data_IF_003342257534
#
_entry.id   IF_003342257534
#
_cell.length_a   1.000
_cell.length_b   1.000
_cell.length_c   1.000
_cell.angle_alpha   90.00
_cell.angle_beta   90.00
_cell.angle_gamma   90.00
#
_symmetry.space_group_name_H-M   'P 1'
#
loop_
_entity.id
_entity.type
_entity.pdbx_description
1 polymer ?
#
# COMPACT_ATOMS: atom_id res chain seq x y z
N UNK A 1 14.57 7.11 -33.37
CA UNK A 1 15.42 6.55 -32.39
C UNK A 1 13.74 6.12 -31.53
N UNK A 2 13.20 5.05 -31.30
CA UNK A 2 12.14 4.52 -31.14
C UNK A 2 11.47 5.16 -29.53
N UNK A 3 10.06 5.29 -29.61
CA UNK A 3 9.26 6.14 -28.19
C UNK A 3 8.94 4.13 -28.27
N UNK A 4 9.21 3.63 -27.52
CA UNK A 4 8.73 2.89 -26.75
C UNK A 4 9.19 2.02 -25.82
N UNK A 5 9.45 2.07 -24.64
CA UNK A 5 8.78 0.64 -23.72
C UNK A 5 7.31 0.99 -22.61
N UNK A 6 6.51 -0.36 -23.59
CA UNK A 6 6.51 -1.90 -22.89
C UNK A 6 5.63 -1.41 -20.97
N UNK A 7 4.85 -1.88 -20.81
CA UNK A 7 4.18 -2.47 -19.37
C UNK A 7 3.15 -1.34 -19.44
N UNK A 8 1.58 -1.82 -19.72
CA UNK A 8 0.43 -1.18 -19.13
C UNK A 8 0.30 -2.06 -18.28
N UNK A 9 0.36 -2.25 -17.18
CA UNK A 9 -0.64 -3.01 -16.10
C UNK A 9 -1.89 -2.34 -16.10
N UNK A 10 -2.91 -3.02 -16.15
CA UNK A 10 -4.31 -2.34 -15.69
C UNK A 10 -4.34 -3.33 -14.34
N UNK A 11 -3.90 -2.60 -13.15
CA UNK A 11 -3.84 -2.74 -11.88
C UNK A 11 -5.64 -1.92 -11.81
N UNK A 12 -6.62 -2.87 -11.02
CA UNK A 12 -7.84 -2.15 -10.93
C UNK A 12 -8.06 -1.64 -9.12
N UNK A 13 -6.55 -1.18 -8.74
CA UNK A 13 -6.33 -0.25 -8.10
C UNK A 13 -5.24 0.50 -8.06
N UNK A 14 -5.31 2.18 -7.81
CA UNK A 14 -3.93 2.92 -8.08
C UNK A 14 -3.21 2.38 -7.24
N UNK A 15 -2.09 2.18 -7.74
CA UNK A 15 -0.52 1.57 -6.84
C UNK A 15 -0.40 2.81 -6.30
N UNK A 16 -0.86 3.58 -5.43
CA UNK A 16 -0.31 5.54 -4.85
C UNK A 16 0.67 5.17 -4.21
N UNK A 17 1.88 4.45 -4.34
CA UNK A 17 3.03 4.32 -3.52
C UNK A 17 4.02 5.19 -4.29
N UNK A 18 4.21 5.50 -5.19
CA UNK A 18 5.42 6.40 -5.65
C UNK A 18 5.29 7.72 -5.73
N UNK A 19 6.00 8.71 -5.63
CA UNK A 19 6.16 10.22 -5.75
C UNK A 19 5.36 10.65 -6.56
N UNK A 20 4.15 12.08 -6.74
CA UNK A 20 3.39 12.21 -7.73
C UNK A 20 4.01 13.59 -8.38
N UNK A 21 3.48 13.03 -9.54
CA UNK A 21 3.35 14.91 -10.41
C UNK A 21 1.97 15.74 -11.10
N UNK A 22 2.25 16.25 -9.88
CA UNK A 22 0.89 17.29 -9.86
C UNK A 22 0.88 18.20 -11.10
N UNK A 23 -0.20 17.91 -11.80
CA UNK A 23 -0.62 18.94 -12.67
C UNK A 23 -1.34 19.67 -12.19
N UNK A 24 -0.99 20.63 -12.22
CA UNK A 24 -2.37 22.01 -11.51
C UNK A 24 -2.64 23.31 -12.45
N UNK A 25 -3.59 23.78 -12.30
CA UNK A 25 -3.98 25.02 -12.76
C UNK A 25 -5.79 25.22 -13.50
N UNK A 26 -5.78 26.63 -13.66
CA UNK A 26 -7.06 26.86 -13.80
C UNK A 26 -8.33 26.16 -14.82
N UNK A 27 -9.41 25.58 -14.82
CA UNK A 27 -10.25 25.21 -15.52
C UNK A 27 -10.05 25.09 -17.18
N UNK A 28 -10.03 24.26 -17.72
CA UNK A 28 -9.89 25.04 -19.58
C UNK A 28 -8.70 25.17 -19.81
N UNK A 29 -7.67 24.78 -18.91
CA UNK A 29 -6.30 25.50 -19.64
C UNK A 29 -4.90 24.38 -20.15
N UNK A 30 -5.93 23.20 -20.51
CA UNK A 30 -5.46 21.64 -21.10
C UNK A 30 -4.11 21.26 -20.40
N UNK A 31 -5.02 20.89 -18.75
CA UNK A 31 -4.03 19.98 -17.90
C UNK A 31 -4.08 18.54 -18.21
N UNK A 32 -5.29 18.06 -18.67
CA UNK A 32 -5.57 16.90 -19.29
C UNK A 32 -4.87 16.22 -20.56
N UNK A 33 -5.10 17.29 -21.87
CA UNK A 33 -4.10 17.32 -22.38
C UNK A 33 -3.07 17.11 -22.00
N UNK A 34 -2.11 17.72 -21.86
CA UNK A 34 -0.37 17.45 -21.23
C UNK A 34 -0.15 16.64 -20.46
N UNK A 35 -0.97 15.76 -19.57
CA UNK A 35 -1.15 14.83 -19.17
C UNK A 35 -1.47 13.50 -20.20
N UNK A 36 -1.92 13.64 -21.27
CA UNK A 36 -2.10 12.88 -22.41
C UNK A 36 -0.64 12.94 -23.04
N UNK A 37 -0.37 13.64 -23.31
CA UNK A 37 0.69 13.78 -24.20
C UNK A 37 2.06 13.55 -23.27
N UNK A 38 2.32 13.75 -22.24
CA UNK A 38 3.45 13.33 -21.11
C UNK A 38 3.47 11.29 -21.07
N UNK A 39 2.00 10.97 -20.91
CA UNK A 39 2.01 9.72 -21.52
C UNK A 39 2.16 8.95 -22.52
N UNK A 40 2.62 9.70 -23.71
CA UNK A 40 2.23 9.25 -25.08
C UNK A 40 1.14 8.47 -25.67
N UNK A 41 -0.09 9.63 -25.55
CA UNK A 41 -1.00 9.37 -26.69
C UNK A 41 -1.21 10.68 -26.82
N UNK A 42 -1.97 10.58 -27.93
CA UNK A 42 -2.28 11.91 -28.84
C UNK A 42 -3.05 12.59 -27.59
N UNK A 43 -2.57 14.20 -27.65
CA UNK A 43 -3.08 14.94 -26.75
C UNK A 43 -4.70 15.44 -26.10
N UNK A 44 -5.72 14.92 -27.36
CA UNK A 44 -7.35 14.83 -26.60
C UNK A 44 -7.87 13.37 -26.99
N UNK A 45 -6.77 12.55 -27.67
CA UNK A 45 -7.24 10.85 -27.48
C UNK A 45 -6.47 10.14 -26.28
N UNK A 46 -6.89 10.02 -25.24
CA UNK A 46 -6.10 9.78 -23.99
C UNK A 46 -7.02 9.22 -22.67
N UNK A 47 -6.60 8.66 -22.06
CA UNK A 47 -7.02 8.34 -20.97
C UNK A 47 -7.37 9.55 -19.56
N UNK A 48 -6.70 10.85 -20.10
CA UNK A 48 -7.04 11.45 -18.90
C UNK A 48 -8.33 12.36 -19.80
N UNK A 49 -9.75 12.60 -19.71
CA UNK A 49 -10.81 12.93 -20.73
C UNK A 49 -10.95 14.21 -20.62
N UNK A 50 -10.31 14.87 -21.96
CA UNK A 50 -10.66 16.17 -22.20
C UNK A 50 -12.09 16.68 -22.80
N UNK A 51 -12.18 18.07 -22.51
CA UNK A 51 -13.66 18.89 -23.07
C UNK A 51 -13.85 18.87 -24.20
N UNK A 52 -13.40 17.90 -25.33
CA UNK A 52 -13.59 17.72 -26.30
C UNK A 52 -13.91 16.18 -26.43
N UNK A 53 -14.39 15.41 -25.53
CA UNK A 53 -14.63 13.91 -25.27
C UNK A 53 -15.55 13.90 -24.05
N UNK A 54 -15.69 14.75 -23.45
CA UNK A 54 -16.87 14.63 -22.46
C UNK A 54 -18.70 14.11 -22.51
N UNK A 55 -18.08 12.93 -21.93
CA UNK A 55 -19.11 12.07 -21.63
C UNK A 55 -20.44 12.25 -19.95
N UNK A 56 -19.38 12.13 -19.19
CA UNK A 56 -19.53 12.17 -17.44
C UNK A 56 -18.35 13.45 -17.16
N UNK A 57 -18.93 14.01 -16.66
CA UNK A 57 -17.81 15.09 -15.63
C UNK A 57 -17.50 14.55 -14.20
N UNK A 58 -16.11 13.57 -14.64
CA UNK A 58 -15.75 12.99 -13.76
C UNK A 58 -15.10 14.21 -12.21
N UNK A 59 -15.78 14.07 -10.91
CA UNK A 59 -15.64 15.15 -10.29
C UNK A 59 -14.33 15.10 -9.42
N UNK A 60 -13.76 13.63 -9.30
CA UNK A 60 -12.42 13.73 -8.87
C UNK A 60 -11.19 13.87 -9.35
N UNK A 61 -10.04 13.67 -9.09
CA UNK A 61 -8.79 13.33 -9.40
C UNK A 61 -8.62 12.58 -10.51
N UNK A 62 -8.08 12.67 -11.64
CA UNK A 62 -7.28 11.19 -12.63
C UNK A 62 -5.86 11.00 -12.17
N UNK A 63 -5.56 9.63 -12.27
CA UNK A 63 -4.19 9.58 -11.97
C UNK A 63 -3.61 8.26 -12.73
N UNK A 64 -2.22 8.04 -13.25
CA UNK A 64 -2.38 7.01 -13.86
C UNK A 64 -0.45 7.28 -13.32
N UNK A 65 0.08 5.80 -14.19
CA UNK A 65 1.59 5.71 -13.75
C UNK A 65 2.38 6.83 -14.98
N UNK A 66 3.38 7.37 -14.57
CA UNK A 66 4.22 7.83 -15.79
C UNK A 66 5.26 7.23 -15.82
N UNK A 67 6.03 6.39 -15.95
CA UNK A 67 7.37 5.94 -16.48
C UNK A 67 8.90 6.92 -16.87
N UNK A 68 9.62 7.61 -15.96
CA UNK A 68 10.35 8.18 -15.55
C UNK A 68 12.09 8.05 -15.87
N UNK A 69 12.93 7.54 -17.26
CA UNK A 69 14.20 6.77 -17.10
C UNK A 69 13.85 5.54 -16.18
N UNK A 70 14.22 5.24 -15.05
CA UNK A 70 13.91 4.37 -13.96
C UNK A 70 13.19 4.46 -13.04
N UNK A 71 12.33 5.43 -13.41
CA UNK A 71 11.38 6.05 -11.94
C UNK A 71 10.29 5.96 -11.76
N UNK A 72 8.75 5.29 -11.38
CA UNK A 72 7.90 5.20 -11.55
C UNK A 72 7.16 6.29 -10.69
N UNK A 73 6.17 7.56 -11.60
CA UNK A 73 5.89 8.51 -10.82
C UNK A 73 4.34 8.48 -11.21
N UNK A 74 3.40 8.83 -10.27
CA UNK A 74 1.93 8.99 -10.56
C UNK A 74 1.53 10.18 -10.25
N UNK A 75 1.32 10.42 -12.22
CA UNK A 75 0.61 11.67 -13.37
C UNK A 75 -0.91 11.69 -12.62
N UNK A 76 -0.66 12.99 -12.32
CA UNK A 76 -1.94 13.37 -10.83
C UNK A 76 -2.90 14.55 -12.09
N UNK A 77 -3.89 14.56 -12.71
CA UNK A 77 -4.75 15.68 -13.28
C UNK A 77 -5.63 16.12 -12.06
N UNK A 78 -5.48 17.51 -11.77
CA UNK A 78 -6.70 18.10 -10.46
C UNK A 78 -7.56 18.92 -11.29
N UNK A 79 -8.92 18.55 -11.66
CA UNK A 79 -9.71 19.41 -12.56
C UNK A 79 -10.24 20.34 -11.18
N UNK A 80 -10.48 21.88 -11.47
CA UNK A 80 -10.84 22.98 -11.05
C UNK A 80 -10.56 23.28 -9.82
N UNK A 81 -9.64 22.56 -9.22
CA UNK A 81 -9.49 22.96 -7.61
C UNK A 81 -8.47 24.41 -7.29
N UNK A 82 -7.63 24.30 -8.31
CA UNK A 82 -6.52 25.12 -8.31
C UNK A 82 -7.15 26.37 -8.75
N UNK A 83 -8.59 26.74 -9.57
CA UNK A 83 -9.12 27.58 -9.72
C UNK A 83 -9.83 28.54 -8.75
N UNK A 84 -9.15 30.13 -9.02
CA UNK A 84 -9.13 31.09 -8.30
C UNK A 84 -10.60 31.52 -8.02
N UNK A 85 -11.65 30.66 -8.62
CA UNK A 85 -13.51 30.86 -8.08
C UNK A 85 -13.82 30.29 -7.97
N UNK A 86 -12.83 28.78 -7.36
CA UNK A 86 -13.42 27.58 -6.52
C UNK A 86 -13.77 28.04 -5.16
N UNK A 87 -14.85 27.58 -4.85
CA UNK A 87 -15.72 27.76 -3.43
C UNK A 87 -14.88 26.53 -2.72
N UNK A 88 -13.95 26.77 -1.93
CA UNK A 88 -13.23 25.48 -1.01
C UNK A 88 -13.69 25.08 -0.17
N UNK A 89 -15.02 25.99 0.25
CA UNK A 89 -16.15 25.47 1.53
C UNK A 89 -17.32 24.33 0.74
N UNK A 90 -17.37 24.13 -0.41
CA UNK A 90 -18.37 23.45 -0.92
C UNK A 90 -17.77 21.93 -0.70
N UNK A 91 -18.76 20.73 -0.44
CA UNK A 91 -18.35 19.55 -0.20
C UNK A 91 -18.05 18.82 -1.73
N UNK A 92 -17.42 19.39 -2.71
CA UNK A 92 -16.99 18.55 -3.55
C UNK A 92 -15.93 19.69 -3.94
N UNK A 93 -15.41 20.50 -3.42
CA UNK A 93 -13.80 21.35 -3.51
C UNK A 93 -13.46 20.28 -2.07
N UNK A 94 -14.18 20.29 -1.10
CA UNK A 94 -13.31 19.45 0.06
C UNK A 94 -12.52 17.86 -0.32
N UNK A 95 -13.70 17.14 -1.39
CA UNK A 95 -13.22 15.91 -1.52
C UNK A 95 -11.99 15.54 -2.77
N UNK A 96 -12.39 16.73 -3.53
CA UNK A 96 -11.19 17.08 -4.49
C UNK A 96 -9.70 17.40 -3.22
N UNK A 97 -9.79 18.07 -2.40
CA UNK A 97 -8.70 17.97 -2.03
C UNK A 97 -8.28 16.99 -1.06
N UNK A 98 -9.43 15.79 -0.32
CA UNK A 98 -8.96 14.74 0.32
C UNK A 98 -8.47 13.74 -0.81
N UNK A 99 -8.83 14.43 -1.95
CA UNK A 99 -7.96 13.03 -3.54
C UNK A 99 -6.85 13.28 -3.55
N UNK A 100 -6.51 14.54 -3.61
CA UNK A 100 -5.09 15.06 -4.22
C UNK A 100 -3.79 15.00 -2.74
N UNK A 101 -4.65 14.85 -1.78
CA UNK A 101 -3.67 14.34 -0.17
C UNK A 101 -3.42 13.60 -0.04
N UNK A 102 -4.98 12.52 -0.70
CA UNK A 102 -4.44 11.00 -0.35
C UNK A 102 -3.72 10.22 -1.76
N UNK A 103 -3.52 10.69 -2.95
CA UNK A 103 -2.50 10.82 -3.62
C UNK A 103 -1.49 10.96 -4.02
N UNK A 104 -0.53 12.43 -3.27
CA UNK A 104 0.29 13.06 -3.48
C UNK A 104 1.15 12.33 -1.80
N UNK A 105 0.74 11.51 -1.26
CA UNK A 105 0.86 10.69 0.28
C UNK A 105 2.46 10.48 0.19
N UNK A 106 2.89 9.93 -0.57
CA UNK A 106 4.45 9.52 -0.97
C UNK A 106 5.18 11.05 -1.23
N UNK A 107 4.38 11.89 -1.35
CA UNK A 107 5.45 13.57 -1.92
C UNK A 107 4.90 13.34 -3.11
N UNK A 108 5.60 14.82 -3.24
CA UNK A 108 5.60 15.06 -5.21
C UNK A 108 6.38 15.65 -5.43
N UNK A 109 7.46 15.15 -6.70
CA UNK A 109 8.69 14.95 -7.27
C UNK A 109 8.15 16.33 -8.19
N UNK A 110 7.40 16.69 -8.71
CA UNK A 110 6.93 17.88 -9.42
C UNK A 110 5.65 18.35 -9.44
N UNK A 111 5.69 19.69 -9.48
CA UNK A 111 4.41 20.36 -9.84
C UNK A 111 4.40 21.11 -11.09
N UNK A 112 3.36 21.10 -12.20
CA UNK A 112 2.95 21.54 -13.34
C UNK A 112 2.41 22.35 -13.22
N UNK A 113 2.83 23.62 -13.07
CA UNK A 113 1.64 24.73 -13.39
C UNK A 113 1.45 25.08 -14.64
N UNK A 114 0.05 24.93 -15.25
CA UNK A 114 -0.07 24.70 -16.74
C UNK A 114 -0.77 26.12 -16.89
N UNK A 115 -0.56 26.92 -17.54
CA UNK A 115 -0.92 28.24 -18.20
C UNK A 115 -1.11 28.52 -19.32
N UNK A 116 -2.54 29.19 -19.76
CA UNK A 116 -3.28 29.55 -20.57
C UNK A 116 -1.95 30.63 -21.12
N UNK A 117 -1.09 31.05 -22.11
CA UNK A 117 -0.60 32.19 -22.25
C UNK A 117 -1.30 33.64 -22.69
N UNK A 118 -3.27 33.73 -22.79
CA UNK A 118 -3.49 34.38 -23.40
C UNK A 118 -3.87 34.78 -21.89
N UNK A 119 -3.86 34.12 -20.85
CA UNK A 119 -4.93 33.91 -19.63
C UNK A 119 -3.93 35.12 -18.17
N UNK A 120 -2.97 35.90 -18.83
CA UNK A 120 -2.04 36.51 -17.71
C UNK A 120 -2.80 37.12 -17.01
N UNK A 121 -3.95 37.51 -16.63
CA UNK A 121 -4.41 37.95 -15.41
C UNK A 121 -4.95 37.20 -14.24
N UNK A 122 -5.49 35.64 -14.42
CA UNK A 122 -5.72 34.96 -13.65
C UNK A 122 -4.51 34.51 -12.78
N UNK A 123 -3.58 34.40 -13.85
CA UNK A 123 -1.79 33.68 -13.18
C UNK A 123 -1.60 34.32 -11.39
N UNK A 124 -1.69 35.68 -11.00
CA UNK A 124 -1.28 36.25 -9.91
C UNK A 124 -2.22 35.61 -8.82
N UNK A 125 -3.97 35.28 -8.82
CA UNK A 125 -4.39 34.58 -8.10
C UNK A 125 -4.18 32.91 -8.04
N UNK A 126 -4.39 32.74 -9.16
CA UNK A 126 -3.45 30.82 -9.05
C UNK A 126 -2.50 30.69 -8.51
N UNK A 127 -1.60 32.05 -8.43
CA UNK A 127 -0.16 31.18 -7.59
C UNK A 127 -0.73 31.76 -6.00
N UNK A 128 -1.57 32.29 -5.87
CA UNK A 128 -2.02 32.86 -4.41
C UNK A 128 -2.30 31.44 -3.85
N UNK A 129 -3.24 30.98 -4.93
CA UNK A 129 -4.19 29.35 -4.44
C UNK A 129 -3.24 28.22 -4.16
N UNK A 130 -2.50 28.38 -5.27
CA UNK A 130 -1.29 27.48 -5.21
C UNK A 130 -0.76 27.48 -3.38
N UNK A 131 0.19 28.53 -3.56
CA UNK A 131 1.04 28.79 -2.14
C UNK A 131 0.23 28.61 -0.85
N UNK A 132 -1.13 28.92 -1.15
CA UNK A 132 -2.07 28.93 0.11
C UNK A 132 -2.41 27.18 0.53
N UNK A 133 -2.30 26.64 -0.44
CA UNK A 133 -2.56 24.89 -0.43
C UNK A 133 -1.30 24.53 -0.32
N UNK A 134 -0.50 24.32 -0.88
CA UNK A 134 0.96 23.77 -1.12
C UNK A 134 2.20 23.82 -0.11
N UNK A 135 1.92 25.88 0.50
CA UNK A 135 3.52 26.12 0.97
C UNK A 135 4.20 26.74 0.15
N UNK A 136 4.74 27.83 0.39
CA UNK A 136 5.84 28.84 -0.46
C UNK A 136 6.95 27.52 -1.19
N UNK A 137 7.43 26.59 -0.10
CA UNK A 137 8.07 25.81 -0.67
C UNK A 137 8.13 25.03 -1.59
N UNK A 138 7.09 24.79 -1.78
CA UNK A 138 6.52 24.44 -3.49
C UNK A 138 6.71 24.85 -4.70
N UNK A 139 7.27 26.14 -4.47
CA UNK A 139 7.79 26.85 -5.67
C UNK A 139 9.42 26.13 -6.34
N UNK A 140 10.07 25.38 -4.97
CA UNK A 140 11.08 24.47 -5.92
C UNK A 140 11.07 23.67 -6.57
N UNK A 141 10.05 22.71 -6.60
CA UNK A 141 9.46 21.99 -7.03
C UNK A 141 8.44 22.19 -8.49
N UNK A 142 8.55 23.52 -8.64
CA UNK A 142 7.63 23.61 -9.37
C UNK A 142 8.31 23.74 -11.29
N UNK A 143 7.40 23.81 -12.21
CA UNK A 143 7.73 23.68 -13.76
C UNK A 143 6.23 24.54 -14.18
N UNK A 144 6.54 25.30 -14.69
CA UNK A 144 5.79 26.07 -15.53
C UNK A 144 5.54 25.34 -17.11
N UNK A 145 4.14 24.96 -17.53
CA UNK A 145 3.42 24.26 -18.98
C UNK A 145 2.67 25.39 -19.56
N UNK A 146 3.44 26.12 -20.84
CA UNK A 146 2.55 27.14 -21.48
C UNK A 146 1.72 26.44 -22.42
N UNK A 147 0.43 26.72 -22.31
CA UNK A 147 -0.20 26.48 -23.50
C UNK A 147 -1.04 27.23 -24.52
N UNK A 148 -1.79 27.33 -25.72
CA UNK A 148 -1.85 27.77 -26.20
C UNK A 148 -1.03 28.53 -27.43
N UNK A 149 0.05 28.46 -27.08
CA UNK A 149 1.28 28.58 -28.04
C UNK A 149 0.95 28.28 -29.56
N UNK A 150 1.29 29.63 -30.58
CA UNK A 150 1.43 29.56 -31.72
C UNK A 150 1.99 28.40 -31.98
N UNK A 151 2.26 27.92 -33.55
CA UNK A 151 2.94 27.13 -34.26
C UNK A 151 4.48 27.40 -33.76
N UNK A 152 5.10 28.50 -34.61
CA UNK A 152 6.21 29.19 -34.25
C UNK A 152 6.41 29.36 -32.67
N UNK A 153 5.68 29.57 -32.05
CA UNK A 153 6.18 29.75 -30.34
C UNK A 153 6.50 27.93 -29.84
N UNK A 154 5.55 27.15 -30.40
CA UNK A 154 6.10 25.81 -29.98
C UNK A 154 7.16 24.89 -30.26
N UNK A 155 7.43 25.60 -31.54
CA UNK A 155 8.53 25.09 -32.23
C UNK A 155 9.93 26.32 -31.73
N UNK A 156 9.44 27.46 -31.41
CA UNK A 156 10.50 27.89 -30.91
C UNK A 156 10.47 28.83 -29.75
N UNK A 157 10.71 28.09 -28.86
CA UNK A 157 10.25 28.92 -27.18
C UNK A 157 10.83 30.36 -27.03
N UNK A 158 11.53 30.49 -27.59
CA UNK A 158 12.44 31.80 -27.44
C UNK A 158 11.58 32.95 -27.79
N UNK A 159 10.59 32.58 -28.81
CA UNK A 159 9.86 34.17 -29.30
C UNK A 159 8.65 33.92 -28.28
N UNK A 160 8.47 33.52 -27.17
CA UNK A 160 7.56 33.68 -25.94
C UNK A 160 7.68 34.60 -25.43
N UNK A 161 6.97 35.66 -25.56
CA UNK A 161 7.11 37.09 -24.80
C UNK A 161 5.88 36.86 -22.94
N UNK A 162 6.61 36.98 -22.41
CA UNK A 162 5.79 37.28 -21.12
C UNK A 162 5.92 38.91 -20.22
N UNK A 163 5.36 38.61 -19.59
CA UNK A 163 4.93 39.82 -18.38
C UNK A 163 5.68 39.43 -17.59
N UNK A 164 5.88 40.93 -16.51
CA UNK A 164 7.14 40.80 -15.58
C UNK A 164 6.91 39.98 -14.32
N UNK A 165 5.70 39.74 -13.41
CA UNK A 165 5.42 39.40 -12.66
C UNK A 165 5.75 37.71 -12.89
N UNK A 166 5.28 37.36 -14.27
CA UNK A 166 5.70 35.48 -14.50
C UNK A 166 7.15 35.47 -14.61
N UNK A 167 7.78 36.14 -15.52
CA UNK A 167 10.06 36.53 -15.53
C UNK A 167 10.55 36.54 -13.89
N UNK A 168 9.07 37.01 -12.98
CA UNK A 168 9.80 37.23 -12.07
C UNK A 168 9.64 35.64 -11.44
N UNK A 169 8.45 35.05 -11.07
CA UNK A 169 8.51 34.11 -11.00
C UNK A 169 9.47 32.61 -11.66
N UNK A 170 9.23 32.18 -13.03
CA UNK A 170 10.46 31.75 -13.81
C UNK A 170 11.95 32.18 -12.86
N UNK A 171 12.34 33.23 -12.66
CA UNK A 171 13.51 33.45 -12.00
C UNK A 171 13.74 32.64 -10.61
N UNK A 172 12.49 32.43 -9.78
CA UNK A 172 12.60 31.97 -8.98
C UNK A 172 12.17 30.66 -8.95
N UNK A 173 12.09 30.03 -10.05
CA UNK A 173 12.19 28.27 -10.34
C UNK A 173 13.04 27.95 -11.39
N UNK A 174 13.88 28.84 -11.39
CA UNK A 174 15.25 28.45 -12.08
C UNK A 174 15.13 28.26 -13.56
N UNK A 175 14.11 29.14 -14.30
CA UNK A 175 13.88 28.51 -15.57
C UNK A 175 12.73 27.91 -15.51
N UNK A 176 12.46 27.02 -14.88
CA UNK A 176 11.93 25.55 -15.38
C UNK A 176 10.66 25.66 -16.42
N UNK A 177 10.56 25.90 -17.61
CA UNK A 177 9.44 25.77 -18.21
C UNK A 177 9.50 24.82 -19.81
N UNK A 178 8.32 24.92 -20.07
CA UNK A 178 8.49 23.74 -21.28
C UNK A 178 6.70 24.29 -22.04
N UNK A 179 6.57 24.20 -23.44
CA UNK A 179 5.20 24.54 -24.21
C UNK A 179 4.52 23.43 -24.22
N UNK A 180 3.29 23.38 -23.46
CA UNK A 180 2.28 21.75 -24.23
C UNK A 180 1.82 21.83 -25.27
N UNK A 181 2.21 21.03 -26.42
CA UNK A 181 2.13 21.62 -28.08
C UNK A 181 0.12 21.29 -28.03
N UNK A 182 -0.41 22.45 -28.51
CA UNK A 182 -1.67 22.29 -29.15
C UNK A 182 -2.58 20.65 -30.15
N UNK A 183 -3.14 20.37 -29.41
CA UNK A 183 -3.42 19.26 -30.25
C UNK A 183 -4.17 19.38 -31.23
N UNK A 184 -4.30 20.55 -32.18
CA UNK A 184 -5.10 21.44 -33.37
C UNK A 184 -4.19 21.58 -34.05
N UNK A 185 -2.88 21.34 -33.63
CA UNK A 185 -2.09 22.31 -34.89
C UNK A 185 -0.89 20.99 -34.98
N UNK A 186 -0.69 19.81 -33.86
CA UNK A 186 0.17 18.69 -33.52
C UNK A 186 0.00 17.83 -33.51
N UNK A 187 0.23 16.51 -33.68
CA UNK A 187 0.15 15.07 -33.34
C UNK A 187 1.68 14.54 -33.03
N UNK A 188 1.44 13.42 -31.99
CA UNK A 188 2.34 12.50 -31.18
C UNK A 188 3.29 12.37 -32.44
N UNK A 189 3.48 12.37 -33.52
CA UNK A 189 4.73 12.35 -34.14
C UNK A 189 5.13 13.63 -34.58
N UNK A 190 4.85 14.86 -34.01
CA UNK A 190 5.54 15.86 -35.19
C UNK A 190 7.00 16.16 -33.91
N UNK A 191 8.02 16.79 -34.45
CA UNK A 191 9.19 16.60 -33.72
C UNK A 191 9.00 17.94 -32.65
N UNK A 192 8.05 18.44 -32.79
CA UNK A 192 7.71 19.91 -31.93
C UNK A 192 7.14 19.07 -30.52
N UNK A 193 6.54 18.24 -31.09
CA UNK A 193 5.88 17.39 -29.55
C UNK A 193 6.51 16.22 -28.86
N UNK A 194 7.35 15.52 -29.33
CA UNK A 194 8.64 14.94 -29.09
C UNK A 194 9.67 15.56 -28.09
N UNK A 195 10.12 16.97 -28.68
CA UNK A 195 11.14 17.80 -28.34
C UNK A 195 10.39 18.64 -27.19
N UNK A 196 9.40 18.91 -27.20
CA UNK A 196 8.91 19.55 -25.59
C UNK A 196 8.44 18.47 -24.56
N UNK A 197 7.99 17.12 -25.16
CA UNK A 197 7.50 15.93 -24.69
C UNK A 197 8.98 15.75 -23.17
N UNK A 198 10.48 15.39 -24.28
CA UNK A 198 11.85 14.79 -23.22
C UNK A 198 11.90 16.28 -22.75
N UNK A 199 11.47 17.79 -23.33
CA UNK A 199 12.09 18.42 -22.05
C UNK A 199 11.23 18.68 -20.83
N UNK A 200 9.84 18.22 -21.11
CA UNK A 200 9.09 18.17 -19.33
C UNK A 200 9.30 16.98 -19.07
N UNK A 201 10.15 15.69 -19.42
CA UNK A 201 10.48 14.72 -18.67
C UNK A 201 11.45 14.73 -18.37
N UNK A 202 12.81 15.69 -18.44
CA UNK A 202 14.33 15.64 -18.23
C UNK A 202 14.08 16.85 -17.11
N UNK A 203 13.47 17.74 -16.79
CA UNK A 203 12.60 18.43 -16.17
C UNK A 203 11.95 17.83 -14.90
N UNK A 204 11.59 17.33 -14.81
CA UNK A 204 10.77 16.32 -13.93
C UNK A 204 12.02 15.44 -13.41
N UNK A 205 12.57 14.70 -13.97
CA UNK A 205 13.71 13.98 -13.34
C UNK A 205 14.65 14.74 -12.78
N UNK A 206 14.99 15.98 -12.90
CA UNK A 206 15.95 17.13 -12.23
C UNK A 206 15.95 16.86 -10.69
N UNK A 207 14.51 16.64 -10.54
CA UNK A 207 13.93 16.73 -9.09
C UNK A 207 14.49 15.20 -8.42
N UNK A 208 15.59 15.44 -7.57
CA UNK A 208 16.15 14.26 -7.02
C UNK A 208 15.27 13.80 -5.73
N UNK A 209 14.65 15.17 -5.03
CA UNK A 209 13.81 14.54 -3.40
C UNK A 209 11.78 14.54 -3.80
N UNK A 210 11.21 14.29 -3.26
CA UNK A 210 9.79 15.02 -3.05
C UNK A 210 9.66 15.98 -2.10
N UNK A 211 8.54 16.73 -2.82
CA UNK A 211 8.28 17.93 -1.73
C UNK A 211 7.21 17.11 -1.10
N UNK A 212 7.44 17.54 0.43
CA UNK A 212 6.52 17.43 1.42
C UNK A 212 5.72 18.06 2.37
N UNK A 213 4.57 18.24 2.34
CA UNK A 213 4.05 19.18 3.94
C UNK A 213 3.27 17.86 4.95
N UNK A 214 3.25 19.06 5.90
CA UNK A 214 2.82 18.12 7.07
C UNK A 214 1.48 17.29 7.09
N UNK A 215 0.68 17.97 5.71
CA UNK A 215 -0.74 16.86 5.78
C UNK A 215 -0.45 16.13 4.58
N UNK A 216 0.47 15.87 3.73
CA UNK A 216 0.71 14.72 3.08
C UNK A 216 1.78 13.73 4.07
N UNK A 217 2.31 14.35 5.11
CA UNK A 217 3.62 13.69 5.91
C UNK A 217 2.42 12.33 6.76
N UNK A 218 0.94 13.16 7.51
CA UNK A 218 0.17 12.60 8.14
C UNK A 218 -0.80 11.48 7.69
N UNK A 219 -0.89 11.80 6.18
CA UNK A 219 -2.06 10.83 5.12
C UNK A 219 -0.86 9.27 5.40
N UNK A 220 0.46 9.85 4.98
CA UNK A 220 1.22 8.64 4.62
C UNK A 220 1.78 7.68 6.11
N UNK A 221 2.24 8.61 6.84
CA UNK A 221 2.09 7.81 8.71
C UNK A 221 0.94 6.89 9.05
N UNK A 222 -0.31 7.89 8.13
CA UNK A 222 -1.73 7.00 8.38
C UNK A 222 -1.33 5.61 7.73
N UNK A 223 -1.11 5.73 6.83
CA UNK A 223 -1.08 4.72 5.56
C UNK A 223 -0.04 3.55 5.94
N UNK A 224 0.84 4.24 6.28
CA UNK A 224 2.23 3.13 7.11
C UNK A 224 1.79 2.35 8.42
N UNK A 225 1.19 3.36 9.13
CA UNK A 225 0.56 2.72 10.19
C UNK A 225 -0.39 1.38 10.15
N UNK A 226 -1.24 1.67 9.39
CA UNK A 226 -2.74 1.01 8.30
C UNK A 226 -1.41 -0.50 7.76
N UNK A 227 -0.36 0.20 7.03
CA UNK A 227 0.09 -1.17 6.81
C UNK A 227 1.03 -1.60 7.12
N UNK A 228 1.36 -1.22 8.68
CA UNK A 228 1.99 -1.59 9.59
C UNK A 228 1.36 -2.61 10.46
N UNK A 229 0.10 -2.15 10.67
CA UNK A 229 -0.55 -2.50 11.32
C UNK A 229 -1.33 -4.04 10.80
N UNK A 230 -1.57 -3.81 9.64
CA UNK A 230 -1.43 -5.19 7.87
C UNK A 230 -0.15 -6.02 8.16
N UNK A 231 0.38 -6.16 8.55
CA UNK A 231 1.81 -6.43 8.51
C UNK A 231 1.80 -7.24 9.51
N UNK A 232 1.44 -6.43 11.00
CA UNK A 232 1.78 -6.71 12.43
C UNK A 232 0.79 -8.09 12.59
N UNK A 233 -0.39 -8.44 11.87
CA UNK A 233 -1.56 -8.98 11.61
C UNK A 233 -0.98 -10.64 10.94
N UNK A 234 0.61 -10.85 10.92
CA UNK A 234 1.18 -11.63 9.66
C UNK A 234 1.34 -12.89 10.36
N UNK A 235 1.03 -13.77 11.99
CA UNK A 235 1.36 -14.38 12.56
C UNK A 235 -0.19 -15.52 13.46
N UNK A 236 -1.62 -15.11 12.29
CA UNK A 236 -2.48 -15.29 13.92
C UNK A 236 -3.48 -16.52 12.97
N UNK A 237 -4.44 -17.13 13.88
CA UNK A 237 -5.51 -17.82 13.49
C UNK A 237 -6.76 -16.85 13.65
N UNK A 238 -7.89 -17.54 12.78
CA UNK A 238 -9.04 -16.66 12.76
C UNK A 238 -9.56 -17.01 14.30
N UNK A 239 -10.49 -16.18 14.80
CA UNK A 239 -10.59 -16.22 16.07
C UNK A 239 -12.09 -17.15 17.08
N UNK A 240 -12.37 -17.80 15.20
CA UNK A 240 -13.56 -19.47 15.10
C UNK A 240 -12.86 -20.17 15.16
N UNK A 241 -11.36 -20.16 14.93
CA UNK A 241 -10.46 -21.37 15.05
C UNK A 241 -10.75 -22.47 15.98
N UNK A 242 -11.08 -23.71 16.24
CA UNK A 242 -11.58 -24.58 16.70
C UNK A 242 -9.87 -25.52 17.54
N UNK A 243 -9.78 -25.16 19.04
CA UNK A 243 -8.84 -26.50 19.77
C UNK A 243 -9.97 -27.27 20.49
N UNK A 244 -8.71 -28.75 20.82
CA UNK A 244 -8.90 -29.42 21.28
C UNK A 244 -8.12 -29.04 23.33
N UNK A 245 -9.07 -29.00 24.06
CA UNK A 245 -9.17 -28.59 25.44
C UNK A 245 -8.64 -29.84 25.85
N UNK A 246 -7.41 -30.35 27.45
CA UNK A 246 -7.14 -31.31 27.82
C UNK A 246 -8.33 -31.92 29.16
N UNK A 247 -9.53 -31.25 28.60
CA UNK A 247 -10.65 -31.79 29.32
C UNK A 247 -11.34 -32.54 28.27
N UNK A 248 -11.21 -32.50 26.78
CA UNK A 248 -11.75 -33.21 25.94
C UNK A 248 -12.80 -31.94 25.28
N UNK A 249 -12.61 -30.88 25.78
CA UNK A 249 -13.81 -30.09 25.16
C UNK A 249 -13.06 -29.33 24.22
N UNK A 250 -14.00 -29.01 23.09
CA UNK A 250 -13.75 -28.25 21.58
C UNK A 250 -14.35 -26.77 21.87
N UNK A 251 -13.29 -26.06 21.57
CA UNK A 251 -13.23 -24.67 22.39
C UNK A 251 -13.13 -23.62 20.79
N UNK A 252 -13.30 -22.51 20.90
CA UNK A 252 -13.57 -21.82 19.88
C UNK A 252 -12.38 -20.76 20.34
N UNK A 253 -11.12 -20.67 19.65
CA UNK A 253 -9.38 -20.35 19.82
C UNK A 253 -9.75 -18.73 20.76
N UNK A 254 -10.75 -17.67 20.51
CA UNK A 254 -11.58 -16.58 21.25
C UNK A 254 -11.68 -16.70 22.81
N UNK A 255 -12.09 -18.22 22.78
CA UNK A 255 -12.26 -19.12 23.95
C UNK A 255 -11.21 -19.10 25.25
N UNK A 256 -10.25 -19.39 24.65
CA UNK A 256 -8.87 -20.02 25.12
C UNK A 256 -8.35 -18.74 25.63
N UNK A 257 -7.89 -19.18 27.23
CA UNK A 257 -7.40 -18.61 28.08
C UNK A 257 -5.86 -19.01 28.44
N UNK A 258 -5.17 -17.95 29.13
CA UNK A 258 -3.92 -18.42 29.17
C UNK A 258 -3.83 -19.16 30.60
N UNK A 259 -2.68 -20.00 30.52
CA UNK A 259 -3.29 -21.47 31.69
C UNK A 259 -3.84 -23.18 30.90
N UNK A 260 -4.52 -22.77 30.32
CA UNK A 260 -5.64 -23.88 29.36
C UNK A 260 -4.31 -24.77 28.46
N UNK A 261 -4.58 -26.02 28.95
CA UNK A 261 -3.69 -27.11 27.99
C UNK A 261 -4.68 -27.07 26.88
N UNK A 262 -4.10 -27.09 25.74
CA UNK A 262 -4.59 -27.42 24.47
C UNK A 262 -4.00 -28.57 24.08
N UNK A 263 -4.50 -29.03 22.54
CA UNK A 263 -3.99 -30.25 22.18
C UNK A 263 -3.00 -30.01 20.99
N UNK A 264 -1.72 -30.52 21.04
CA UNK A 264 -0.97 -29.87 20.07
C UNK A 264 0.13 -30.77 19.48
N UNK A 265 -0.57 -32.08 19.02
CA UNK A 265 -0.64 -33.14 18.29
C UNK A 265 -0.59 -34.11 19.34
N UNK A 266 -0.19 -35.82 18.63
CA UNK A 266 0.12 -37.34 18.40
C UNK A 266 1.39 -37.29 19.06
N UNK A 267 1.76 -38.39 20.29
CA UNK A 267 2.75 -38.80 20.81
C UNK A 267 2.16 -40.11 21.67
N UNK A 268 2.76 -41.36 20.38
CA UNK A 268 2.42 -42.84 21.02
C UNK A 268 0.80 -43.12 20.90
N UNK A 269 0.18 -42.64 19.84
CA UNK A 269 -1.21 -42.79 19.67
C UNK A 269 -1.96 -42.25 20.76
N UNK A 270 -1.39 -40.97 21.27
CA UNK A 270 -2.11 -40.34 22.55
C UNK A 270 -1.89 -38.60 22.63
N UNK A 271 -3.31 -38.37 22.66
CA UNK A 271 -3.34 -36.38 22.50
C UNK A 271 -2.00 -36.35 23.17
N UNK A 272 -0.94 -35.27 22.85
CA UNK A 272 -0.11 -34.18 23.80
C UNK A 272 -0.90 -32.84 23.77
N UNK A 273 -0.91 -32.58 25.29
CA UNK A 273 -1.23 -31.50 25.57
C UNK A 273 -0.25 -30.19 26.09
N UNK A 274 -0.17 -29.22 25.62
CA UNK A 274 0.70 -28.39 26.12
C UNK A 274 -0.01 -26.91 26.82
N UNK A 275 0.56 -26.19 28.12
CA UNK A 275 0.04 -24.69 28.11
C UNK A 275 0.18 -23.86 27.41
N UNK A 276 -1.15 -22.87 27.39
CA UNK A 276 -1.01 -21.67 26.38
C UNK A 276 -0.32 -21.01 27.50
N UNK A 277 0.69 -20.19 27.43
CA UNK A 277 1.69 -19.82 28.53
C UNK A 277 1.32 -18.18 27.98
N UNK A 278 1.29 -17.70 26.56
CA UNK A 278 1.16 -16.35 26.02
C UNK A 278 -0.40 -16.18 25.19
N UNK A 279 -1.02 -15.32 24.75
CA UNK A 279 -1.95 -14.61 23.85
C UNK A 279 -0.89 -13.55 23.16
N UNK A 280 -0.39 -13.56 22.18
CA UNK A 280 0.25 -12.40 21.94
C UNK A 280 0.08 -10.71 21.57
N UNK A 281 -1.05 -11.38 20.47
CA UNK A 281 -1.94 -10.34 19.94
C UNK A 281 -3.22 -11.41 19.64
N UNK A 282 -4.32 -10.26 19.86
CA UNK A 282 -5.77 -10.09 19.39
C UNK A 282 -6.65 -9.17 19.24
N UNK A 283 -7.21 -9.15 18.25
CA UNK A 283 -8.03 -8.13 17.95
C UNK A 283 -9.80 -9.04 17.37
N UNK A 284 -10.81 -8.48 17.86
CA UNK A 284 -12.52 -9.03 17.78
C UNK A 284 -13.14 -8.08 16.50
N UNK A 285 -12.38 -7.01 16.61
CA UNK A 285 -13.62 -5.92 15.53
C UNK A 285 -12.61 -5.72 14.09
N UNK A 286 -11.35 -6.47 13.99
CA UNK A 286 -10.13 -5.93 12.85
C UNK A 286 -10.81 -7.03 11.83
N UNK A 287 -11.08 -6.74 10.67
CA UNK A 287 -11.05 -7.14 9.04
C UNK A 287 -9.84 -7.78 9.01
N UNK A 288 -9.66 -8.76 9.05
CA UNK A 288 -8.44 -9.70 8.84
C UNK A 288 -7.97 -10.30 7.29
N UNK A 289 -7.28 -10.73 6.75
CA UNK A 289 -6.71 -11.58 5.43
C UNK A 289 -6.68 -12.83 5.95
N UNK A 290 -7.41 -13.50 5.72
CA UNK A 290 -6.67 -15.04 5.47
C UNK A 290 -6.95 -16.11 4.35
N UNK A 291 -6.03 -16.57 4.41
CA UNK A 291 -6.22 -17.87 3.15
C UNK A 291 -7.00 -18.65 4.07
N UNK A 292 -8.18 -19.64 3.51
CA UNK A 292 -9.02 -20.86 3.66
C UNK A 292 -8.34 -21.55 2.86
N UNK A 293 -8.57 -22.80 3.84
CA UNK A 293 -6.89 -23.90 3.17
C UNK A 293 -7.58 -24.89 3.75
N UNK A 294 -9.00 -25.37 1.96
CA UNK A 294 -9.79 -26.78 2.52
C UNK A 294 -9.09 -27.74 2.02
N UNK A 295 -9.07 -29.14 2.75
CA UNK A 295 -8.23 -30.02 3.07
C UNK A 295 -9.07 -31.64 2.54
N UNK A 296 -8.94 -33.08 1.81
CA UNK A 296 -9.44 -34.01 2.58
C UNK A 296 -8.86 -35.30 2.63
N UNK A 297 -9.12 -36.02 3.48
CA UNK A 297 -8.21 -36.97 3.84
C UNK A 297 -8.26 -38.19 2.54
N UNK A 298 -7.40 -38.69 2.35
CA UNK A 298 -7.37 -40.06 1.55
C UNK A 298 -8.31 -41.08 1.60
N UNK A 299 -8.91 -40.93 0.31
CA UNK A 299 -10.14 -41.78 0.03
C UNK A 299 -11.65 -41.03 0.27
N UNK A 300 -11.14 -40.06 1.03
CA UNK A 300 -12.41 -39.33 1.31
C UNK A 300 -12.83 -38.39 -0.06
N UNK A 301 -14.42 -38.39 -0.38
CA UNK A 301 -14.60 -37.86 -1.88
C UNK A 301 -15.10 -36.51 -1.39
N UNK A 302 -15.08 -36.23 -0.29
CA UNK A 302 -15.66 -34.51 0.83
C UNK A 302 -15.08 -34.13 0.99
N UNK A 303 -15.03 -32.83 1.36
CA UNK A 303 -13.68 -31.86 1.87
C UNK A 303 -14.17 -32.58 3.16
N UNK A 304 -12.91 -33.08 4.00
CA UNK A 304 -12.67 -32.88 5.31
C UNK A 304 -12.89 -32.58 6.47
N UNK A 305 -12.51 -30.86 5.99
CA UNK A 305 -12.13 -29.51 6.95
C UNK A 305 -11.67 -28.46 6.10
N UNK A 306 -11.46 -27.28 7.13
CA UNK A 306 -10.69 -26.15 6.65
C UNK A 306 -10.12 -25.62 7.59
N UNK A 307 -8.91 -24.57 7.11
CA UNK A 307 -8.38 -24.20 8.53
C UNK A 307 -8.05 -22.45 7.92
N UNK A 308 -8.61 -21.59 8.28
CA UNK A 308 -8.22 -19.81 8.13
C UNK A 308 -6.93 -19.54 9.09
N UNK A 309 -5.61 -18.67 7.97
CA UNK A 309 -4.40 -18.75 8.65
C UNK A 309 -4.22 -17.78 7.89
N UNK A 310 -3.51 -16.15 8.42
CA UNK A 310 -3.05 -15.28 7.41
C UNK A 310 -1.89 -15.88 6.72
N UNK A 311 -1.41 -15.51 5.45
CA UNK A 311 -0.59 -15.88 4.32
C UNK A 311 0.52 -16.29 5.28
N UNK A 312 1.51 -15.21 6.22
CA UNK A 312 2.19 -15.26 6.79
C UNK A 312 2.68 -16.87 8.08
N UNK A 313 1.22 -16.95 8.35
CA UNK A 313 1.51 -18.29 9.59
C UNK A 313 2.12 -19.34 9.28
N UNK A 314 2.91 -19.62 9.92
CA UNK A 314 3.50 -21.09 9.39
C UNK A 314 2.79 -22.45 9.73
N UNK A 315 2.67 -23.64 8.74
CA UNK A 315 1.76 -24.67 9.03
C UNK A 315 2.71 -25.49 8.31
N UNK A 316 2.75 -27.06 8.71
CA UNK A 316 2.94 -27.97 8.81
C UNK A 316 2.37 -28.77 7.50
N UNK A 317 3.60 -29.10 6.32
CA UNK A 317 3.04 -29.48 5.03
C UNK A 317 4.30 -30.25 4.66
N UNK A 318 3.72 -31.42 3.50
CA UNK A 318 4.77 -31.56 2.97
C UNK A 318 6.13 -32.44 3.96
N UNK A 319 5.87 -33.02 5.31
CA UNK A 319 6.86 -33.19 6.06
C UNK A 319 7.94 -31.80 6.55
N UNK A 320 7.75 -30.86 6.33
CA UNK A 320 8.57 -29.62 6.83
C UNK A 320 7.19 -28.44 7.06
N UNK A 321 7.85 -27.33 7.92
CA UNK A 321 7.55 -26.54 7.98
C UNK A 321 7.10 -24.65 7.46
N UNK A 322 6.49 -24.53 6.78
CA UNK A 322 6.92 -23.37 5.43
C UNK A 322 5.28 -22.39 6.36
N UNK A 323 5.59 -21.23 5.40
CA UNK A 323 4.55 -20.28 5.26
C UNK A 323 3.05 -20.59 4.85
N UNK A 324 1.80 -20.40 5.20
CA UNK A 324 0.32 -20.40 4.64
C UNK A 324 0.28 -20.28 3.26
N UNK A 325 1.27 -19.03 3.00
CA UNK A 325 0.97 -18.97 1.17
C UNK A 325 1.95 -19.70 0.66
N UNK A 326 2.72 -20.23 0.82
CA UNK A 326 3.53 -21.49 -0.01
C UNK A 326 2.65 -22.88 -0.19
N UNK A 327 1.10 -23.16 0.29
CA UNK A 327 0.72 -24.40 0.39
C UNK A 327 -0.24 -24.20 -1.67
N UNK A 328 -0.18 -25.02 -2.29
CA UNK A 328 -0.47 -24.99 -3.55
C UNK A 328 -1.39 -26.28 -2.96
N UNK A 329 -3.17 -26.07 -3.60
CA UNK A 329 -3.52 -27.46 -4.01
C UNK A 329 -3.72 -28.11 -4.97
N UNK A 330 -3.99 -29.11 -4.80
CA UNK A 330 -3.82 -30.32 -5.61
C UNK A 330 -2.01 -30.84 -5.23
N UNK A 331 -1.57 -30.35 -4.70
CA UNK A 331 0.09 -30.70 -4.41
C UNK A 331 0.30 -30.65 -2.93
N UNK A 332 0.28 -29.86 -2.17
CA UNK A 332 0.57 -29.28 -0.79
C UNK A 332 -0.27 -30.77 -0.28
N UNK A 333 0.46 -31.37 0.76
CA UNK A 333 -0.51 -32.56 2.17
C UNK A 333 -0.22 -31.34 3.37
N UNK A 334 -0.68 -31.15 4.33
CA UNK A 334 -1.36 -31.13 5.56
C UNK A 334 -1.06 -31.82 6.49
N UNK A 335 -0.51 -31.99 7.79
CA UNK A 335 -0.70 -32.70 8.97
C UNK A 335 -2.28 -32.78 9.28
N UNK A 336 -2.81 -33.53 9.62
CA UNK A 336 -4.57 -33.29 10.18
C UNK A 336 -4.59 -35.11 11.29
N UNK A 337 -5.46 -34.01 12.62
CA UNK A 337 -5.90 -35.40 13.12
C UNK A 337 -6.98 -36.05 12.77
N UNK A 338 -6.74 -37.42 12.74
CA UNK A 338 -7.81 -37.98 12.39
C UNK A 338 -7.71 -39.36 13.35
N UNK A 339 -8.81 -39.55 13.95
CA UNK A 339 -9.00 -41.12 14.99
C UNK A 339 -7.75 -41.17 16.15
N UNK A 340 -7.35 -40.23 16.82
CA UNK A 340 -5.94 -39.82 17.37
C UNK A 340 -4.87 -40.12 16.62
N UNK A 341 -4.55 -39.71 15.43
CA UNK A 341 -3.55 -40.06 14.58
C UNK A 341 -3.28 -38.85 13.73
N UNK A 342 -2.14 -38.66 13.45
CA UNK A 342 -1.62 -37.34 12.57
C UNK A 342 -1.66 -38.23 11.13
N UNK A 343 -2.11 -38.06 10.13
CA UNK A 343 -2.46 -38.44 8.80
C UNK A 343 -2.48 -36.93 8.00
N UNK A 344 -1.44 -37.24 6.62
CA UNK A 344 -1.28 -36.31 5.79
C UNK A 344 -2.96 -36.11 5.03
N UNK A 345 -3.41 -34.91 4.72
CA UNK A 345 -4.81 -34.87 3.96
C UNK A 345 -3.90 -33.94 2.86
N UNK A 346 -4.86 -33.86 1.26
CA UNK A 346 -4.47 -33.46 0.67
C UNK A 346 -5.15 -32.25 0.52
N UNK A 347 -4.84 -31.06 0.40
CA UNK A 347 -5.18 -28.72 0.58
C UNK A 347 -6.04 -29.50 -1.18
N UNK A 348 -7.32 -29.45 -1.26
CA UNK A 348 -7.90 -29.50 -2.65
C UNK A 348 -8.14 -27.88 -3.04
N UNK A 349 -8.40 -26.83 -1.77
CA UNK A 349 -8.77 -25.59 -2.60
C UNK A 349 -7.98 -24.77 -1.70
N UNK A 350 -7.23 -23.27 -1.85
CA UNK A 350 -6.90 -22.27 -1.24
C UNK A 350 -7.52 -21.02 -1.61
N UNK A 351 -8.15 -20.17 -0.75
CA UNK A 351 -8.37 -19.10 -0.99
C UNK A 351 -8.27 -18.06 -0.39
N UNK A 352 -8.31 -16.57 -0.92
CA UNK A 352 -8.16 -15.59 0.13
C UNK A 352 -9.81 -15.00 0.80
N UNK A 353 -9.72 -15.19 1.77
CA UNK A 353 -11.04 -14.09 2.64
C UNK A 353 -10.50 -13.51 3.51
N UNK A 354 -11.43 -12.76 4.00
CA UNK A 354 -11.37 -11.67 4.94
C UNK A 354 -12.54 -12.12 6.31
N UNK A 355 -12.13 -12.41 7.30
CA UNK A 355 -12.91 -12.29 8.49
C UNK A 355 -13.04 -11.70 9.51
N UNK A 356 -13.69 -11.44 10.45
CA UNK A 356 -13.46 -9.74 11.93
C UNK A 356 -12.74 -11.01 13.16
N UNK A 357 -11.69 -10.41 13.22
CA UNK A 357 -10.92 -10.33 13.96
C UNK A 357 -9.93 -11.66 14.00
N UNK A 358 -8.87 -12.24 14.72
CA UNK A 358 -7.71 -12.66 14.75
C UNK A 358 -7.22 -12.84 16.26
N UNK A 359 -6.30 -14.16 16.12
CA UNK A 359 -5.62 -14.59 17.54
C UNK A 359 -4.41 -14.75 17.46
N UNK A 360 -3.36 -14.76 18.16
CA UNK A 360 -1.97 -15.65 18.05
C UNK A 360 -1.64 -16.04 19.34
N UNK A 361 -2.08 -17.61 19.40
CA UNK A 361 -1.84 -18.46 20.70
C UNK A 361 -0.46 -18.81 21.12
N UNK A 362 0.43 -18.72 21.70
CA UNK A 362 1.49 -19.66 21.71
C UNK A 362 1.31 -20.42 23.26
N UNK A 363 1.67 -22.21 22.92
CA UNK A 363 1.95 -23.15 23.41
C UNK A 363 3.67 -23.86 24.05
N UNK A 364 3.45 -24.41 24.92
CA UNK A 364 4.91 -24.07 25.51
C UNK A 364 5.60 -25.55 24.46
N UNK A 365 4.42 -26.10 24.20
CA UNK A 365 5.12 -26.79 22.76
C UNK A 365 5.73 -26.30 21.18
N UNK A 366 5.26 -25.27 21.02
CA UNK A 366 5.39 -24.77 20.17
C UNK A 366 4.87 -24.88 18.69
N UNK A 367 3.34 -25.46 18.87
CA UNK A 367 2.82 -26.43 17.89
C UNK A 367 1.14 -26.21 18.69
N UNK A 368 0.13 -26.56 17.67
CA UNK A 368 -1.04 -26.57 17.91
C UNK A 368 -2.26 -27.48 17.22
N UNK A 369 -2.97 -28.02 17.45
CA UNK A 369 -3.87 -28.58 16.63
C UNK A 369 -5.37 -27.46 16.63
N UNK A 370 -4.87 -26.60 15.09
CA UNK A 370 -5.95 -26.18 14.97
C UNK A 370 -6.94 -26.44 14.10
N UNK A 371 -8.70 -26.10 14.57
CA UNK A 371 -9.01 -27.43 13.04
C UNK A 371 -8.86 -28.71 12.53
N UNK A 372 -8.08 -29.00 14.17
CA UNK A 372 -7.49 -30.78 13.83
C UNK A 372 -6.02 -30.87 12.98
N UNK A 373 -5.64 -29.05 11.83
CA UNK A 373 -5.05 -29.02 11.58
C UNK A 373 -3.30 -29.01 12.39
N UNK A 374 -2.37 -29.32 12.17
CA UNK A 374 -1.15 -29.27 13.00
C UNK A 374 0.13 -27.51 12.63
N UNK A 375 0.14 -27.03 13.43
CA UNK A 375 0.57 -25.53 12.91
C UNK A 375 1.68 -25.24 14.19
N UNK A 376 2.06 -24.43 13.56
CA UNK A 376 3.48 -23.64 14.16
C UNK A 376 2.45 -22.48 14.80
N UNK A 377 3.12 -22.34 16.15
CA UNK A 377 2.41 -21.42 17.14
C UNK A 377 3.58 -19.94 17.15
N UNK A 378 5.08 -20.11 15.93
CA UNK A 378 5.36 -19.19 15.88
C UNK A 378 5.49 -18.67 14.32
N UNK A 379 5.82 -17.47 13.83
CA UNK A 379 6.45 -17.27 12.60
C UNK A 379 7.06 -15.97 12.33
N UNK A 380 7.74 -15.69 13.44
CA UNK A 380 8.96 -14.30 13.00
C UNK A 380 10.06 -14.58 12.59
N UNK A 381 10.29 -15.82 12.42
CA UNK A 381 11.92 -16.31 11.89
C UNK A 381 11.66 -17.61 11.11
N UNK A 382 12.56 -17.61 10.18
CA UNK A 382 12.88 -18.51 9.17
C UNK A 382 12.09 -19.89 9.82
N UNK A 383 11.56 -21.22 8.87
CA UNK A 383 10.61 -21.85 9.71
C UNK A 383 11.09 -23.49 10.51
N UNK A 384 12.10 -23.25 11.82
CA UNK A 384 12.59 -23.56 12.19
C UNK A 384 12.12 -23.48 13.96
N UNK A 385 11.26 -24.37 14.13
CA UNK A 385 11.22 -24.77 15.80
C UNK A 385 11.88 -23.98 16.69
N UNK A 386 12.73 -25.21 16.73
CA UNK A 386 14.19 -24.90 17.74
C UNK A 386 14.76 -23.64 18.19
N UNK A 387 14.84 -23.00 16.90
CA UNK A 387 15.24 -21.85 16.74
C UNK A 387 14.06 -20.64 17.33
N UNK A 388 12.98 -20.27 17.06
CA UNK A 388 11.81 -20.31 17.74
C UNK A 388 11.82 -20.14 18.82
N UNK A 389 11.70 -21.54 19.86
CA UNK A 389 12.18 -22.00 20.91
C UNK A 389 13.63 -21.12 21.96
N UNK A 390 14.76 -21.20 21.25
CA UNK A 390 15.36 -19.95 22.08
C UNK A 390 15.61 -18.69 21.77
N UNK A 391 14.91 -17.92 20.75
CA UNK A 391 14.55 -16.61 20.78
C UNK A 391 13.23 -16.28 21.64
N UNK A 392 12.07 -17.27 21.88
CA UNK A 392 11.34 -16.55 23.03
C UNK A 392 11.27 -17.14 24.82
N UNK A 393 12.81 -18.49 24.73
CA UNK A 393 13.45 -18.50 26.22
C UNK A 393 12.71 -17.76 27.67
N UNK A 394 13.46 -16.81 27.17
CA UNK A 394 13.28 -14.92 28.20
C UNK A 394 11.70 -15.36 28.49
N UNK A 395 10.63 -15.19 27.64
CA UNK A 395 9.61 -15.24 27.62
C UNK A 395 8.88 -16.11 28.61
N UNK A 396 9.64 -17.47 28.16
CA UNK A 396 8.62 -18.50 28.51
C UNK A 396 9.47 -19.06 30.35
N UNK A 397 10.48 -18.29 30.14
CA UNK A 397 10.90 -18.42 31.49
C UNK A 397 10.23 -17.56 32.69
N UNK A 398 9.83 -16.28 32.10
CA UNK A 398 9.45 -15.34 32.75
C UNK A 398 8.13 -15.96 32.99
N UNK A 399 7.16 -16.48 31.95
CA UNK A 399 5.45 -16.84 32.16
C UNK A 399 5.61 -18.29 33.63
N UNK A 400 6.69 -18.92 33.53
CA UNK A 400 6.93 -19.77 34.84
C UNK A 400 6.52 -18.36 36.19
N UNK A 401 6.86 -17.54 36.46
CA UNK A 401 6.99 -16.70 37.59
C UNK A 401 6.06 -15.54 37.98
N UNK A 402 5.79 -15.37 36.54
CA UNK A 402 4.25 -14.19 36.47
C UNK A 402 3.54 -14.54 35.34
N UNK A 403 2.48 -14.91 35.05
CA UNK A 403 1.31 -14.42 34.06
C UNK A 403 1.69 -13.12 33.26
N UNK A 404 1.52 -13.45 32.22
CA UNK A 404 1.95 -12.34 31.20
C UNK A 404 0.11 -11.74 30.28
N UNK A 405 -0.03 -11.09 31.61
CA UNK A 405 -1.77 -10.59 30.69
C UNK A 405 -1.22 -9.21 30.02
N UNK A 406 -1.67 -9.30 28.66
CA UNK A 406 -1.94 -8.16 27.76
C UNK A 406 -2.60 -7.51 28.61
N UNK A 407 -2.33 -6.25 29.44
CA UNK A 407 -2.91 -5.48 29.66
C UNK A 407 -4.42 -4.54 28.76
N UNK A 408 -4.76 -5.07 28.14
CA UNK A 408 -5.64 -4.27 26.98
C UNK A 408 -4.45 -3.61 25.36
N UNK A 409 -3.47 -4.37 25.64
CA UNK A 409 -2.48 -3.85 24.67
C UNK A 409 -2.62 -4.79 23.74
N UNK A 410 -2.42 -4.35 22.30
CA UNK A 410 -2.33 -5.36 20.81
C UNK A 410 -1.38 -6.25 21.24
N UNK A 411 -0.26 -5.68 21.79
CA UNK A 411 0.67 -6.86 21.45
C UNK A 411 1.88 -6.76 23.12
N UNK A 412 2.29 -8.11 23.40
CA UNK A 412 3.16 -8.23 24.29
C UNK A 412 4.50 -7.18 24.17
N UNK A 413 5.63 -6.37 25.35
CA UNK A 413 5.93 -5.52 25.38
C UNK A 413 7.58 -6.52 24.54
N UNK A 414 7.78 -7.66 24.99
CA UNK A 414 8.66 -8.63 24.52
C UNK A 414 9.01 -8.98 23.31
N UNK A 415 7.69 -9.15 22.77
CA UNK A 415 7.41 -9.53 21.40
C UNK A 415 7.46 -8.40 20.16
N UNK A 416 6.76 -7.35 21.07
CA UNK A 416 7.45 -6.10 20.23
C UNK A 416 8.83 -5.77 20.02
N UNK A 417 9.63 -5.94 20.99
CA UNK A 417 11.10 -5.87 21.26
C UNK A 417 11.68 -6.94 20.27
N UNK A 418 11.00 -8.51 20.15
CA UNK A 418 11.88 -8.85 18.95
C UNK A 418 11.65 -8.82 17.78
N UNK A 419 10.52 -7.98 17.37
CA UNK A 419 9.80 -7.85 16.11
C UNK A 419 10.93 -5.99 15.34
N UNK A 420 11.01 -5.24 16.75
CA UNK A 420 11.62 -4.15 16.25
C UNK A 420 13.47 -4.97 15.86
N UNK A 421 13.28 -5.84 16.86
CA UNK A 421 14.65 -6.37 16.51
C UNK A 421 15.18 -7.17 14.82
N UNK A 422 14.46 -8.11 14.95
CA UNK A 422 14.15 -8.44 13.68
C UNK A 422 14.02 -7.74 12.49
N UNK A 423 13.34 -6.79 12.59
CA UNK A 423 12.96 -5.58 11.18
C UNK A 423 14.31 -4.75 11.25
N UNK A 424 15.03 -4.69 12.67
CA UNK A 424 16.53 -3.47 12.90
C UNK A 424 17.39 -4.42 12.10
N UNK A 425 17.60 -5.94 12.22
CA UNK A 425 18.79 -6.44 11.65
C UNK A 425 18.32 -7.06 10.23
N UNK A 426 16.91 -7.11 9.58
CA UNK A 426 17.05 -6.92 8.35
C UNK A 426 16.56 -5.93 7.24
N UNK A 427 17.11 -4.70 7.85
CA UNK A 427 17.28 -3.20 7.26
C UNK A 427 15.82 -2.53 7.03
N UNK A 428 14.82 -2.89 8.34
CA UNK A 428 13.69 -2.01 8.14
C UNK A 428 13.20 -1.54 9.62
N UNK A 429 13.69 0.01 9.32
CA UNK A 429 13.84 0.79 10.80
C UNK A 429 12.47 0.91 11.12
N UNK A 430 12.90 0.50 12.65
CA UNK A 430 11.42 0.44 13.78
C UNK A 430 11.90 1.80 14.77
N UNK A 431 11.32 3.06 14.41
CA UNK A 431 11.67 4.05 15.29
C UNK A 431 10.09 4.65 16.21
N UNK A 432 9.60 3.91 16.44
CA UNK A 432 8.39 4.49 18.16
C UNK A 432 7.88 3.98 18.97
N UNK A 433 8.94 4.51 19.83
CA UNK A 433 7.85 4.20 21.12
C UNK A 433 8.55 4.89 21.97
N UNK A 434 7.82 6.28 21.84
CA UNK A 434 7.82 7.50 22.88
C UNK A 434 6.78 8.24 22.63
N UNK A 435 5.87 8.42 24.12
CA UNK A 435 4.74 9.64 24.57
C UNK A 435 3.48 8.54 24.25
N UNK A 436 2.66 8.40 24.77
CA UNK A 436 1.92 9.08 25.73
C UNK A 436 1.64 8.20 27.22
N UNK A 437 2.02 9.39 28.44
CA UNK A 437 1.62 10.00 29.51
C UNK A 437 -0.08 9.38 29.93
#
# INVERSE_FOLDING_TARGET
>A
MALIPTGIESSTEPTINHPAILVIGRSGVGKSTLCNWLLGYEGNDGIFETDSNQTKMNEGCVSSLLKIENRWLNLIDTPGLFDPNEDFRNEKSIKKVASIIRECSYGVQAIILVIDRHDLQSFDNTLRVVKSFLGDESLEHMIIAFTYCTKGQTENEGTLILRKNMRNLLTTIRNRKFISPNPDIFTINDDAVIKNMNIARRLIDEFSSAYTTEMFNRVRDAKDKVKQSEKEAGDCFDISTKVILENGNIVKMMNVVIGDRVCVGVKKDKLEFSEVYLIAHYNIERSTKFLEIEFSLENEREVSGDICLTPDHHIFFNGALDYAKNIIPNISKINVLHNNRMVPANVTKVRTVYHDGFIAVFTRAGTILANNVLCSCYALSPPYQEINHAVLAPLRIASYFKRLNNEGKEFNPYIEFLYKMYNRVNGRNTETSKKFS
#
